data_IF_012115807669
#
_entry.id   IF_012115807669
#
_cell.length_a   1.000
_cell.length_b   1.000
_cell.length_c   1.000
_cell.angle_alpha   90.00
_cell.angle_beta   90.00
_cell.angle_gamma   90.00
#
_symmetry.space_group_name_H-M   'P 1'
#
loop_
_entity.id
_entity.type
_entity.pdbx_description
1 polymer ?
#
# COMPACT_ATOMS: atom_id res chain seq x y z
N UNK A 1 9.28 1.48 -12.37
CA UNK A 1 8.13 1.02 -11.83
C UNK A 1 7.83 -0.29 -12.36
N UNK A 2 8.36 -1.44 -12.08
CA UNK A 2 7.88 -2.39 -12.62
C UNK A 2 6.80 -3.59 -12.23
N UNK A 3 5.80 -3.62 -12.76
CA UNK A 3 4.19 -3.85 -12.65
C UNK A 3 4.32 -5.44 -12.87
N UNK A 4 4.01 -6.28 -11.51
CA UNK A 4 4.50 -7.62 -11.60
C UNK A 4 3.13 -8.40 -12.22
N UNK A 5 2.11 -7.93 -11.84
CA UNK A 5 0.63 -8.13 -12.36
C UNK A 5 -0.14 -6.73 -12.51
N UNK A 6 -1.39 -7.35 -13.07
CA UNK A 6 -2.54 -6.05 -13.19
C UNK A 6 -3.70 -6.77 -13.40
N UNK A 7 -4.47 -6.51 -12.97
CA UNK A 7 -6.26 -6.60 -13.00
C UNK A 7 -6.69 -7.26 -12.03
N UNK A 8 -6.04 -7.36 -10.66
CA UNK A 8 -6.20 -7.98 -9.64
C UNK A 8 -7.67 -7.64 -9.23
N UNK A 9 -8.81 -8.64 -8.79
CA UNK A 9 -9.60 -8.13 -7.55
C UNK A 9 -8.97 -8.26 -6.09
N UNK A 10 -9.55 -6.99 -5.23
CA UNK A 10 -8.78 -7.00 -3.21
C UNK A 10 -9.32 -8.89 -3.22
N UNK A 11 -10.40 -9.32 -3.75
CA UNK A 11 -10.82 -10.72 -2.78
C UNK A 11 -9.85 -11.70 -3.42
N UNK A 12 -9.18 -11.81 -4.23
CA UNK A 12 -8.13 -12.80 -5.05
C UNK A 12 -7.14 -12.21 -3.95
N UNK A 13 -6.62 -11.28 -3.84
CA UNK A 13 -5.00 -10.74 -3.49
C UNK A 13 -5.14 -11.17 -1.77
N UNK A 14 -6.27 -10.63 -1.67
CA UNK A 14 -6.55 -10.81 -0.11
C UNK A 14 -7.40 -12.62 0.41
N UNK A 15 -7.72 -13.43 -0.63
CA UNK A 15 -8.34 -14.82 -0.52
C UNK A 15 -9.06 -14.33 0.55
N UNK A 16 -9.91 -14.14 0.50
CA UNK A 16 -11.13 -13.76 1.49
C UNK A 16 -11.99 -12.59 0.46
N UNK A 17 -13.58 -12.93 0.43
CA UNK A 17 -14.81 -12.06 0.06
C UNK A 17 -15.22 -11.01 1.02
N UNK A 18 -15.47 -9.64 0.63
CA UNK A 18 -16.04 -8.44 0.84
C UNK A 18 -14.53 -8.17 1.78
N UNK A 19 -13.38 -8.25 1.67
CA UNK A 19 -12.18 -7.82 2.26
C UNK A 19 -12.36 -6.27 2.58
N UNK A 20 -12.11 -5.36 3.61
CA UNK A 20 -12.20 -4.14 3.64
C UNK A 20 -11.25 -3.42 4.21
N UNK A 21 -10.35 -4.23 4.89
CA UNK A 21 -8.92 -3.51 5.45
C UNK A 21 -8.00 -2.99 4.86
N UNK A 22 -7.37 -2.06 4.61
CA UNK A 22 -6.17 -1.54 4.13
C UNK A 22 -5.00 -2.02 3.33
N UNK A 23 -4.67 -2.94 4.55
CA UNK A 23 -3.59 -4.82 4.41
C UNK A 23 -4.08 -5.95 4.78
N UNK A 24 -3.47 -6.54 4.42
CA UNK A 24 -3.28 -8.06 5.30
C UNK A 24 -2.16 -8.56 5.16
N UNK A 25 -2.06 -9.54 6.58
CA UNK A 25 -0.78 -10.43 6.52
C UNK A 25 -1.15 -11.99 6.12
N UNK A 26 -0.95 -12.65 5.46
CA UNK A 26 -0.63 -14.03 4.67
C UNK A 26 0.80 -14.56 4.40
N UNK A 27 1.12 -15.76 4.77
CA UNK A 27 2.36 -16.58 4.56
C UNK A 27 3.61 -15.44 4.40
N UNK A 28 3.53 -14.85 5.77
CA UNK A 28 4.69 -13.88 6.20
C UNK A 28 4.95 -12.64 5.10
N UNK A 29 3.97 -12.51 4.13
CA UNK A 29 4.10 -11.52 3.71
C UNK A 29 2.45 -10.40 4.19
N UNK A 30 3.33 -8.89 3.98
CA UNK A 30 2.04 -7.96 4.12
C UNK A 30 1.60 -7.37 2.79
N UNK A 31 0.54 -7.80 2.52
CA UNK A 31 0.02 -7.06 1.14
C UNK A 31 -0.63 -5.98 1.93
N UNK A 32 -0.25 -4.72 0.97
CA UNK A 32 -0.82 -2.94 1.47
C UNK A 32 -1.88 -3.06 -0.16
N UNK A 33 -3.00 -2.45 0.40
CA UNK A 33 -3.85 -2.18 -0.39
C UNK A 33 -4.55 -1.10 -0.69
N UNK A 34 -3.53 0.19 -1.75
CA UNK A 34 -3.34 1.09 -1.93
C UNK A 34 -4.68 2.02 -2.98
N UNK A 35 -5.62 2.85 -2.61
CA UNK A 35 -6.12 3.38 -4.07
C UNK A 35 -5.63 5.68 -3.70
N UNK A 36 -5.10 5.16 -4.91
CA UNK A 36 -4.36 6.92 -5.33
C UNK A 36 -5.37 8.23 -4.56
N UNK A 37 -6.72 7.47 -4.89
CA UNK A 37 -7.77 9.00 -5.19
C UNK A 37 -8.26 9.06 -3.29
N UNK A 38 -7.69 7.96 -2.79
CA UNK A 38 -8.16 7.71 -0.98
C UNK A 38 -7.57 9.47 -0.72
N UNK A 39 -8.58 9.88 -0.07
CA UNK A 39 -8.41 11.48 1.02
C UNK A 39 -8.33 10.90 2.22
N UNK A 40 -7.82 11.55 3.08
CA UNK A 40 -8.48 11.18 4.46
C UNK A 40 -9.24 12.71 5.23
N UNK A 41 -9.33 12.10 6.84
CA UNK A 41 -10.96 13.14 6.96
C UNK A 41 -10.03 14.62 6.74
N UNK A 42 -8.43 14.91 6.83
CA UNK A 42 -8.56 16.21 6.50
C UNK A 42 -8.62 17.08 4.96
N UNK A 43 -8.82 15.94 4.31
CA UNK A 43 -8.97 16.08 2.89
C UNK A 43 -8.15 16.24 1.98
N UNK A 44 -6.67 15.58 2.58
CA UNK A 44 -5.79 15.03 2.11
C UNK A 44 -5.19 13.90 1.67
N UNK A 45 -4.31 13.59 0.57
CA UNK A 45 -4.48 12.15 -0.05
C UNK A 45 -3.27 11.30 0.75
N UNK A 46 -4.38 10.76 1.43
CA UNK A 46 -3.89 9.25 2.37
C UNK A 46 -2.63 8.75 1.39
N UNK A 47 -2.46 8.72 0.47
CA UNK A 47 -1.35 7.76 0.14
C UNK A 47 -0.97 8.39 -1.03
N UNK A 48 0.46 8.52 -1.96
CA UNK A 48 0.45 9.16 -3.20
C UNK A 48 2.08 7.75 -3.73
N UNK A 49 1.45 8.07 -5.15
CA UNK A 49 2.36 6.97 -5.75
C UNK A 49 3.88 8.17 -6.70
N UNK A 50 5.07 7.61 -6.34
CA UNK A 50 5.59 8.87 -7.10
C UNK A 50 6.69 8.09 -7.98
N UNK A 51 5.52 8.16 -9.23
CA UNK A 51 5.79 7.40 -10.15
C UNK A 51 7.18 7.71 -11.31
N UNK A 52 7.64 8.77 -10.46
CA UNK A 52 9.34 9.53 -11.67
C UNK A 52 10.38 8.72 -10.45
N UNK A 53 10.09 9.26 -9.52
CA UNK A 53 11.23 8.48 -8.30
C UNK A 53 11.20 6.81 -7.91
N UNK A 54 10.16 6.23 -8.79
CA UNK A 54 9.77 5.28 -8.13
C UNK A 54 9.91 4.61 -6.44
N UNK A 55 8.64 5.34 -6.14
CA UNK A 55 8.67 6.09 -4.83
C UNK A 55 6.87 5.65 -4.51
N UNK A 56 6.72 4.57 -3.60
CA UNK A 56 5.25 5.20 -2.53
C UNK A 56 5.13 5.40 -1.50
N UNK A 57 4.51 6.31 -0.84
CA UNK A 57 4.17 7.23 0.23
C UNK A 57 2.98 6.93 0.78
N UNK A 58 2.65 5.93 1.87
CA UNK A 58 1.73 5.81 2.29
C UNK A 58 1.27 5.72 3.87
N UNK A 59 -0.22 6.00 3.90
CA UNK A 59 -0.32 6.44 5.60
C UNK A 59 0.02 8.27 5.82
N UNK A 60 0.17 8.80 4.81
CA UNK A 60 0.85 10.13 5.38
C UNK A 60 0.26 10.56 6.18
N UNK A 61 -1.38 10.51 6.14
CA UNK A 61 -2.44 11.59 7.32
C UNK A 61 -2.21 11.28 8.51
N UNK A 62 -2.14 10.24 9.09
CA UNK A 62 -1.68 9.77 10.26
C UNK A 62 -0.39 9.02 11.06
N UNK A 63 0.59 9.71 11.02
CA UNK A 63 2.11 9.35 11.61
C UNK A 63 1.62 8.74 13.07
N UNK A 64 1.20 9.03 14.11
CA UNK A 64 0.96 8.42 14.87
C UNK A 64 0.37 6.64 14.92
N UNK A 65 -0.08 6.35 13.67
CA UNK A 65 -1.25 4.90 13.38
C UNK A 65 0.37 4.56 12.58
N UNK A 66 0.63 5.21 11.65
CA UNK A 66 1.74 4.93 10.73
C UNK A 66 2.78 4.34 11.34
N UNK A 67 3.11 4.84 12.20
CA UNK A 67 4.49 4.39 13.50
C UNK A 67 3.92 3.59 13.87
N UNK A 68 3.16 3.17 14.76
CA UNK A 68 2.26 1.65 15.44
C UNK A 68 2.35 0.51 14.19
N UNK A 69 1.34 0.98 13.23
CA UNK A 69 1.46 0.08 11.94
C UNK A 69 2.68 -0.47 11.84
N UNK A 70 3.80 0.19 11.49
CA UNK A 70 5.12 -0.26 10.74
C UNK A 70 5.77 -1.09 11.80
N UNK A 71 5.92 -0.66 13.16
CA UNK A 71 6.18 -1.70 14.28
C UNK A 71 6.27 -2.57 14.64
N UNK A 72 4.75 -2.85 14.61
CA UNK A 72 4.20 -4.32 14.04
C UNK A 72 4.46 -5.42 13.19
N UNK A 73 4.80 -4.57 12.02
CA UNK A 73 4.36 -5.33 10.63
C UNK A 73 5.88 -5.27 9.59
N UNK A 74 7.36 -4.53 10.21
CA UNK A 74 8.33 -4.78 9.94
C UNK A 74 8.99 -5.71 9.56
N UNK A 75 8.62 -6.85 10.40
CA UNK A 75 9.35 -8.44 10.01
C UNK A 75 8.55 -9.02 8.51
N UNK A 76 7.68 -8.50 8.24
CA UNK A 76 6.73 -9.41 7.15
C UNK A 76 7.66 -8.44 5.64
N UNK A 77 7.90 -9.50 4.51
CA UNK A 77 7.76 -9.16 3.24
C UNK A 77 6.77 -8.12 2.67
N UNK A 78 7.03 -6.83 2.25
CA UNK A 78 5.93 -6.21 1.63
C UNK A 78 5.05 -6.84 0.09
N UNK A 79 3.94 -6.64 -0.15
CA UNK A 79 4.01 -6.30 -1.57
C UNK A 79 2.67 -5.48 -1.64
N UNK A 80 2.91 -4.55 -2.86
CA UNK A 80 1.86 -3.52 -2.73
C UNK A 80 1.45 -3.84 -4.01
N UNK A 81 0.16 -3.62 -3.49
CA UNK A 81 -1.03 -3.42 -4.80
C UNK A 81 -2.03 -2.24 -4.18
N UNK A 82 -2.03 -1.33 -5.72
CA UNK A 82 -2.31 -0.21 -6.31
C UNK A 82 -3.25 0.20 -7.60
N UNK A 83 -4.35 0.40 -6.88
CA UNK A 83 -5.61 0.94 -7.98
C UNK A 83 -5.36 2.69 -8.37
N UNK A 84 -6.09 3.31 -9.05
CA UNK A 84 -6.39 5.07 -8.99
C UNK A 84 -7.71 4.95 -8.31
N UNK A 85 -8.43 4.44 -8.51
CA UNK A 85 -9.79 5.12 -8.22
C UNK A 85 -10.75 3.71 -7.66
N UNK A 86 -12.33 3.95 -6.62
CA UNK A 86 -12.74 3.01 -6.19
C UNK A 86 -12.77 1.71 -6.93
N UNK A 87 -13.91 2.08 -8.72
CA UNK A 87 -13.85 1.33 -9.77
C UNK A 87 -12.94 0.24 -10.22
N UNK A 88 -11.35 0.85 -10.09
CA UNK A 88 -10.46 0.18 -10.88
C UNK A 88 -10.02 -1.20 -10.29
N UNK A 89 -9.74 -1.73 -10.81
CA UNK A 89 -8.63 -3.11 -10.09
C UNK A 89 -7.10 -2.89 -9.74
N UNK A 90 -6.49 -3.68 -8.92
CA UNK A 90 -5.66 -3.82 -8.47
C UNK A 90 -4.46 -4.08 -9.60
N UNK A 91 -3.15 -3.32 -9.65
CA UNK A 91 -2.14 -3.38 -9.72
C UNK A 91 -1.22 -4.05 -8.92
N UNK A 92 0.08 -5.09 -9.31
CA UNK A 92 1.07 -5.33 -8.21
C UNK A 92 2.38 -4.62 -8.52
N UNK A 93 2.64 -3.87 -7.55
CA UNK A 93 4.22 -3.59 -8.00
C UNK A 93 5.36 -4.37 -7.07
N UNK A 94 6.57 -4.35 -7.78
CA UNK A 94 7.50 -5.21 -7.24
C UNK A 94 8.36 -3.34 -6.19
N UNK A 95 7.93 -4.31 -4.94
CA UNK A 95 8.85 -3.80 -3.31
C UNK A 95 10.20 -4.69 -3.20
N UNK A 96 11.28 -3.33 -3.25
CA UNK A 96 12.88 -3.58 -2.92
C UNK A 96 12.86 -3.58 -1.66
N UNK A 97 12.36 -2.89 -0.74
CA UNK A 97 12.27 -1.78 0.29
C UNK A 97 11.44 -1.08 1.13
N UNK A 98 11.01 -1.18 2.50
CA UNK A 98 10.00 -0.46 2.64
C UNK A 98 10.73 -0.12 4.54
N UNK A 99 10.13 1.58 4.63
CA UNK A 99 10.85 1.85 6.19
C UNK A 99 9.63 3.12 6.34
N UNK A 100 9.83 3.27 7.78
CA UNK A 100 8.72 4.56 8.55
C UNK A 100 9.79 5.63 8.04
N UNK A 101 9.37 6.96 7.58
CA UNK A 101 9.82 8.09 6.83
C UNK A 101 9.34 9.08 7.99
N UNK A 102 9.45 10.45 8.07
CA UNK A 102 8.58 11.45 8.46
C UNK A 102 7.54 11.60 7.19
N UNK A 103 6.94 11.03 6.29
CA UNK A 103 5.98 11.31 5.86
C UNK A 103 4.98 10.12 5.86
N UNK A 104 5.24 9.14 6.57
CA UNK A 104 4.41 8.09 6.64
C UNK A 104 5.16 6.63 6.32
N UNK A 105 4.58 6.06 5.31
CA UNK A 105 5.44 4.42 4.97
C UNK A 105 6.37 4.52 3.67
N UNK A 106 7.63 4.67 3.57
CA UNK A 106 8.23 4.94 2.30
C UNK A 106 8.82 3.82 1.79
N UNK A 107 8.06 3.50 0.66
CA UNK A 107 8.50 2.20 -0.18
C UNK A 107 8.98 2.32 -1.18
N UNK A 108 10.66 1.98 -1.38
CA UNK A 108 11.14 1.64 -2.60
C UNK A 108 10.44 1.15 -3.97
N UNK A 109 10.83 1.17 -5.16
CA UNK A 109 9.60 0.54 -6.15
C UNK A 109 10.98 0.04 -7.20
N UNK A 110 10.91 -0.89 -7.82
CA UNK A 110 11.79 -1.28 -9.01
C UNK A 110 11.60 -0.49 -10.11
#
# INVERSE_FOLDING_TARGET
MKVLQRGLKKEEIAQVKRYQRWYRVIDNELRLFVNEDRKAPNGELANKIDYKNNKAYLCMADLAYCKKFYEKNKYFNVRLYVKSDVGSLYNEYEVINWHLSDKGLELDLA
#
